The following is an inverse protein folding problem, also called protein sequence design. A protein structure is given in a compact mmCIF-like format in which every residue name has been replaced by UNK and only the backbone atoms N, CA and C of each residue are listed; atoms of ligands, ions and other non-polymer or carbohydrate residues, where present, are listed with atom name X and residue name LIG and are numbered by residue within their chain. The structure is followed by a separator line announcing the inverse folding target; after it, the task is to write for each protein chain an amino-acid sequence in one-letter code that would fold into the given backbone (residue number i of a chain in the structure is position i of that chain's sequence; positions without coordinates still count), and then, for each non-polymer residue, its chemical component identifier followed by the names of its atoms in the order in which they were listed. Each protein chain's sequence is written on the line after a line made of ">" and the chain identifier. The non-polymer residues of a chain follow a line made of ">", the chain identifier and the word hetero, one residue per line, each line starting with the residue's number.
data_IF_361013683671
#
_entry.id   IF_361013683671
#
_cell.length_a   1.000
_cell.length_b   1.000
_cell.length_c   1.000
_cell.angle_alpha   90.00
_cell.angle_beta   90.00
_cell.angle_gamma   90.00
#
_symmetry.space_group_name_H-M   'P 1'
#
loop_
_entity.id
_entity.type
_entity.pdbx_description
1 polymer ?
#
# COMPACT_ATOMS: atom_id res chain seq x y z
N UNK A 1 -30.68 36.80 -60.26
CA UNK A 1 -29.73 37.18 -59.09
C UNK A 1 -30.19 36.35 -57.90
N UNK A 2 -30.87 35.00 -58.22
CA UNK A 2 -30.78 34.15 -56.80
C UNK A 2 -29.80 33.44 -56.55
N UNK A 3 -28.67 33.22 -57.32
CA UNK A 3 -27.77 31.97 -57.02
C UNK A 3 -26.68 32.53 -55.72
N UNK A 4 -26.04 34.25 -55.59
CA UNK A 4 -25.50 34.69 -54.92
C UNK A 4 -26.01 34.89 -53.38
N UNK A 5 -27.50 34.70 -53.13
CA UNK A 5 -28.38 35.05 -51.78
C UNK A 5 -28.00 33.77 -51.20
N UNK A 6 -28.20 32.43 -51.96
CA UNK A 6 -28.24 30.82 -51.86
C UNK A 6 -27.06 30.74 -50.99
N UNK A 7 -25.71 31.08 -52.01
CA UNK A 7 -24.54 30.45 -51.26
C UNK A 7 -24.13 31.46 -50.24
N UNK A 8 -24.73 32.56 -50.01
CA UNK A 8 -24.22 33.57 -48.39
C UNK A 8 -25.18 32.71 -47.51
N UNK A 9 -26.48 32.50 -47.24
CA UNK A 9 -26.86 31.72 -46.33
C UNK A 9 -26.35 30.41 -45.97
N UNK A 10 -25.73 29.35 -47.13
CA UNK A 10 -24.70 28.07 -46.54
C UNK A 10 -23.50 28.74 -46.26
N UNK A 11 -22.96 29.89 -46.57
CA UNK A 11 -21.91 30.00 -45.67
C UNK A 11 -22.11 30.58 -44.08
N UNK A 12 -22.88 30.92 -43.86
CA UNK A 12 -23.60 31.69 -42.69
C UNK A 12 -24.08 30.23 -41.84
N UNK A 13 -24.58 29.58 -41.85
CA UNK A 13 -24.81 28.41 -41.29
C UNK A 13 -24.02 27.74 -41.06
N UNK A 14 -22.83 27.36 -42.49
CA UNK A 14 -21.43 26.53 -41.97
C UNK A 14 -20.74 27.52 -40.77
N UNK A 15 -20.80 28.77 -40.70
CA UNK A 15 -20.25 29.75 -39.61
C UNK A 15 -20.66 29.09 -38.21
N UNK A 16 -22.25 29.30 -38.34
CA UNK A 16 -22.89 28.97 -36.97
C UNK A 16 -22.56 27.84 -36.77
N UNK A 17 -22.46 26.84 -37.15
CA UNK A 17 -22.34 24.86 -37.12
C UNK A 17 -21.25 24.97 -36.39
N UNK A 18 -20.17 25.86 -36.90
CA UNK A 18 -18.32 25.53 -36.74
C UNK A 18 -18.76 26.69 -34.96
N UNK A 19 -19.19 27.37 -34.84
CA UNK A 19 -19.01 28.21 -33.55
C UNK A 19 -19.64 27.50 -32.56
N UNK A 20 -20.63 26.77 -32.93
CA UNK A 20 -21.71 26.21 -31.91
C UNK A 20 -20.96 24.57 -31.44
N UNK A 21 -20.24 24.48 -32.33
CA UNK A 21 -19.32 22.98 -31.71
C UNK A 21 -18.18 22.98 -31.42
N UNK A 22 -17.79 24.41 -31.79
CA UNK A 22 -16.30 25.40 -31.27
C UNK A 22 -16.83 25.11 -29.00
N UNK A 23 -18.23 25.86 -28.81
CA UNK A 23 -18.45 26.22 -27.95
C UNK A 23 -18.57 25.01 -26.97
N UNK A 24 -19.36 23.83 -27.34
CA UNK A 24 -19.66 22.46 -27.25
C UNK A 24 -18.62 21.68 -27.06
N UNK A 25 -17.38 21.40 -27.56
CA UNK A 25 -16.17 21.20 -27.38
C UNK A 25 -15.09 21.55 -26.00
N UNK A 26 -14.92 23.23 -26.05
CA UNK A 26 -14.67 24.15 -24.95
C UNK A 26 -15.41 23.68 -23.81
N UNK A 27 -16.94 23.44 -23.59
CA UNK A 27 -17.24 23.45 -22.51
C UNK A 27 -17.49 21.75 -22.53
N UNK A 28 -17.57 20.60 -23.00
CA UNK A 28 -16.90 19.33 -22.34
C UNK A 28 -15.58 19.34 -21.36
N UNK A 29 -14.77 20.08 -23.02
CA UNK A 29 -13.41 20.39 -22.03
C UNK A 29 -12.84 21.30 -20.81
N UNK A 30 -14.09 21.67 -20.65
CA UNK A 30 -14.29 22.45 -18.78
C UNK A 30 -14.57 21.64 -18.32
N UNK A 31 -16.07 20.59 -18.36
CA UNK A 31 -16.27 19.64 -17.34
C UNK A 31 -15.45 19.18 -17.12
N UNK A 32 -14.65 18.35 -18.24
CA UNK A 32 -13.45 17.30 -17.72
C UNK A 32 -12.49 17.77 -16.63
N UNK A 33 -11.78 18.84 -16.94
CA UNK A 33 -10.84 19.44 -16.39
C UNK A 33 -11.61 19.61 -15.23
N UNK A 34 -12.88 19.71 -14.64
CA UNK A 34 -13.43 20.33 -13.44
C UNK A 34 -13.34 18.94 -12.86
N UNK A 35 -13.75 17.83 -13.22
CA UNK A 35 -14.05 16.39 -12.81
C UNK A 35 -12.57 15.40 -12.47
N UNK A 36 -11.78 16.55 -13.45
CA UNK A 36 -10.21 15.89 -12.70
C UNK A 36 -9.46 16.48 -11.50
N UNK A 37 -10.27 17.61 -11.16
CA UNK A 37 -9.72 18.16 -9.70
C UNK A 37 -9.89 17.14 -8.57
N UNK A 38 -8.70 17.00 -8.43
CA UNK A 38 -8.33 15.71 -7.05
C UNK A 38 -9.15 16.06 -5.88
N UNK A 39 -10.01 15.91 -5.25
CA UNK A 39 -10.33 15.96 -3.98
C UNK A 39 -9.74 16.63 -3.36
N UNK A 40 -8.88 17.33 -2.47
CA UNK A 40 -7.95 17.96 -1.55
C UNK A 40 -8.73 18.09 -0.71
N UNK A 41 -8.94 16.82 0.70
CA UNK A 41 -9.44 17.02 1.61
C UNK A 41 -8.44 17.32 2.91
N UNK A 42 -8.63 18.65 3.48
CA UNK A 42 -7.77 19.47 4.44
C UNK A 42 -7.97 18.33 5.39
N UNK A 43 -6.60 18.43 5.86
CA UNK A 43 -6.06 17.49 7.80
C UNK A 43 -6.87 18.17 8.20
N UNK A 44 -7.67 17.77 9.57
CA UNK A 44 -7.87 18.64 10.58
C UNK A 44 -6.72 18.70 11.50
N UNK A 45 -6.95 20.14 12.14
CA UNK A 45 -6.08 20.30 13.28
C UNK A 45 -5.46 19.27 14.23
N UNK A 46 -6.44 18.54 15.27
CA UNK A 46 -6.20 17.46 15.66
C UNK A 46 -5.19 16.58 15.31
N UNK A 47 -5.39 16.03 14.00
CA UNK A 47 -4.54 15.30 13.64
C UNK A 47 -3.52 15.13 13.09
N UNK A 48 -3.69 16.59 12.92
CA UNK A 48 -2.08 17.05 12.47
C UNK A 48 -1.12 17.66 13.88
N UNK A 49 -1.97 17.72 14.67
CA UNK A 49 -1.20 17.76 15.86
C UNK A 49 -0.55 16.31 16.82
N UNK A 50 -1.21 15.27 16.71
CA UNK A 50 -1.05 14.25 16.94
C UNK A 50 -0.30 13.38 16.14
N UNK A 51 -0.31 13.45 14.43
CA UNK A 51 0.92 12.94 13.68
C UNK A 51 2.26 12.76 14.40
N UNK A 52 2.69 11.37 14.17
CA UNK A 52 4.00 11.42 14.49
C UNK A 52 4.92 11.39 13.43
N UNK A 53 4.60 11.92 12.29
CA UNK A 53 5.45 12.86 11.63
C UNK A 53 5.14 14.00 11.13
N UNK A 54 5.27 15.45 11.29
CA UNK A 54 4.77 16.42 10.50
C UNK A 54 5.42 16.71 9.34
N UNK A 55 4.99 17.67 8.59
CA UNK A 55 5.46 17.88 7.02
C UNK A 55 7.11 18.62 6.96
N UNK A 56 7.74 19.00 8.25
CA UNK A 56 9.02 19.58 8.56
C UNK A 56 9.83 18.43 8.40
N UNK A 57 9.69 17.28 9.82
CA UNK A 57 10.21 16.17 10.00
C UNK A 57 9.97 15.10 8.61
N UNK A 58 9.51 15.04 7.88
CA UNK A 58 9.26 14.32 6.50
C UNK A 58 9.88 15.01 5.86
N UNK A 59 9.99 15.96 5.35
CA UNK A 59 11.04 17.36 4.38
C UNK A 59 12.45 16.09 4.91
N UNK A 60 12.28 16.48 6.12
CA UNK A 60 14.31 16.67 6.80
C UNK A 60 14.36 14.77 6.57
N UNK A 61 13.70 13.98 6.84
CA UNK A 61 14.06 12.25 6.77
C UNK A 61 14.04 12.07 5.17
N UNK A 62 13.26 12.78 4.27
CA UNK A 62 12.82 12.50 2.96
C UNK A 62 14.38 13.09 2.25
N UNK A 63 15.26 14.28 2.68
CA UNK A 63 16.37 14.76 1.98
C UNK A 63 17.57 14.51 2.70
N UNK A 64 17.64 13.38 3.63
CA UNK A 64 18.42 12.43 4.36
C UNK A 64 18.45 11.62 3.62
N UNK A 65 17.25 10.85 3.05
CA UNK A 65 17.35 9.49 2.64
C UNK A 65 18.03 9.75 1.18
N UNK A 66 17.50 10.91 0.70
CA UNK A 66 18.40 11.03 -1.32
C UNK A 66 19.54 11.50 -0.74
N UNK A 67 20.38 12.59 0.04
CA UNK A 67 21.61 12.79 0.00
C UNK A 67 22.73 11.81 0.78
N UNK A 68 21.78 11.30 1.82
CA UNK A 68 22.51 10.07 2.74
C UNK A 68 22.37 8.93 2.86
N UNK A 69 21.98 7.62 1.55
CA UNK A 69 21.39 7.11 1.43
C UNK A 69 21.56 6.05 2.32
N UNK A 70 22.89 5.23 2.15
CA UNK A 70 23.17 4.13 2.79
C UNK A 70 22.66 4.21 4.45
N UNK A 71 23.57 5.40 5.14
CA UNK A 71 23.72 5.58 6.05
C UNK A 71 22.15 5.63 6.64
N UNK A 72 21.29 6.54 6.25
CA UNK A 72 19.81 6.80 6.49
C UNK A 72 19.42 5.39 7.01
N UNK A 73 19.31 4.40 5.98
CA UNK A 73 18.43 3.03 5.70
C UNK A 73 19.41 2.05 6.60
N UNK A 74 20.69 2.33 6.79
CA UNK A 74 21.42 1.81 8.13
C UNK A 74 21.05 2.10 9.75
N UNK A 75 20.40 3.14 9.50
CA UNK A 75 19.72 3.24 10.93
C UNK A 75 18.24 2.92 11.19
N UNK A 76 17.63 3.47 9.87
CA UNK A 76 15.89 2.99 9.65
C UNK A 76 15.68 1.58 9.89
N UNK A 77 16.46 1.06 9.49
CA UNK A 77 16.47 -0.62 9.40
C UNK A 77 16.55 -1.37 10.96
N UNK A 78 17.33 -0.44 11.48
CA UNK A 78 17.08 -0.72 13.27
C UNK A 78 15.39 -0.73 14.04
N UNK A 79 14.86 -0.15 13.19
CA UNK A 79 13.50 -0.10 13.63
C UNK A 79 12.55 -1.10 13.34
N UNK A 80 13.04 -2.21 13.36
CA UNK A 80 12.70 -3.84 13.08
C UNK A 80 13.54 -5.22 13.57
N UNK A 81 12.77 -5.59 14.54
CA UNK A 81 13.88 -6.71 14.74
C UNK A 81 14.12 -7.86 13.62
N UNK A 82 15.73 -8.03 14.39
CA UNK A 82 16.17 -8.67 13.26
C UNK A 82 16.81 -10.16 14.35
N UNK A 83 16.27 -11.36 13.57
CA UNK A 83 16.85 -12.40 13.90
C UNK A 83 18.95 -12.55 14.28
N UNK A 84 19.75 -12.22 13.22
CA UNK A 84 20.84 -11.75 12.51
C UNK A 84 20.56 -10.83 11.95
N UNK A 85 21.35 -9.92 12.66
CA UNK A 85 21.58 -8.29 12.09
C UNK A 85 22.13 -8.53 11.14
N UNK A 86 21.82 -7.39 10.09
CA UNK A 86 22.23 -6.71 8.91
C UNK A 86 23.69 -6.03 9.15
N UNK A 87 24.68 -6.44 8.00
CA UNK A 87 26.04 -5.20 8.19
C UNK A 87 25.45 -4.93 6.52
N UNK A 88 25.33 -5.61 5.79
CA UNK A 88 25.39 -4.94 4.56
C UNK A 88 24.05 -4.13 4.25
N UNK A 89 24.17 -3.06 3.93
CA UNK A 89 22.46 -2.23 3.48
C UNK A 89 21.87 -3.02 2.20
N UNK A 90 22.73 -2.17 0.72
CA UNK A 90 22.41 -2.29 -0.25
C UNK A 90 23.66 -2.94 -1.38
N UNK A 91 22.80 -3.37 -2.23
CA UNK A 91 23.72 -3.98 -3.46
C UNK A 91 22.67 -3.58 -4.96
N UNK A 92 22.51 -2.29 -5.12
CA UNK A 92 21.81 -2.47 -6.41
C UNK A 92 22.07 -1.67 -7.41
N UNK A 93 21.96 -2.20 -8.57
CA UNK A 93 22.28 -1.77 -9.91
C UNK A 93 21.04 -1.82 -10.87
N UNK A 94 20.99 -1.23 -11.56
CA UNK A 94 20.31 -0.68 -12.84
C UNK A 94 20.98 -0.23 -14.15
N UNK A 95 20.37 -1.16 -14.74
CA UNK A 95 21.34 -1.64 -16.47
C UNK A 95 20.22 -2.01 -17.27
N UNK A 96 20.25 -1.99 -18.78
CA UNK A 96 19.28 -2.60 -19.58
C UNK A 96 19.47 -4.06 -19.69
N UNK A 97 20.70 -4.79 -19.14
CA UNK A 97 20.86 -5.98 -19.19
C UNK A 97 20.65 -6.94 -17.80
N UNK A 98 21.14 -6.10 -16.54
CA UNK A 98 21.46 -6.22 -15.21
C UNK A 98 20.27 -5.44 -14.73
N UNK A 99 19.64 -5.82 -13.49
CA UNK A 99 18.86 -5.35 -12.60
C UNK A 99 18.88 -5.99 -11.11
N UNK A 100 19.69 -5.77 -10.42
CA UNK A 100 19.91 -6.46 -9.47
C UNK A 100 19.25 -5.62 -7.93
N UNK A 101 19.39 -5.97 -6.92
CA UNK A 101 18.21 -4.98 -5.97
C UNK A 101 17.85 -5.97 -4.93
N UNK A 102 19.09 -5.77 -4.10
CA UNK A 102 19.54 -6.82 -2.65
C UNK A 102 19.48 -5.06 -1.85
N UNK A 103 18.63 -5.35 -0.54
CA UNK A 103 18.60 -4.99 1.02
C UNK A 103 19.05 -5.81 2.00
N UNK A 104 19.82 -5.24 2.62
CA UNK A 104 20.03 -5.87 3.62
C UNK A 104 20.42 -7.32 4.03
N UNK A 105 21.01 -7.78 3.14
CA UNK A 105 21.28 -8.98 2.52
C UNK A 105 22.25 -10.21 2.93
N UNK A 106 22.45 -9.60 4.15
CA UNK A 106 22.91 -10.60 4.90
C UNK A 106 22.20 -10.57 6.23
N UNK A 107 21.34 -10.28 6.47
CA UNK A 107 20.37 -9.92 7.80
C UNK A 107 19.53 -11.03 7.73
N UNK A 108 19.10 -11.70 8.77
CA UNK A 108 17.43 -12.26 8.82
C UNK A 108 16.98 -11.75 9.58
N UNK A 109 15.37 -12.04 9.47
CA UNK A 109 14.34 -11.29 9.98
C UNK A 109 13.14 -12.84 10.03
N UNK A 110 12.25 -12.03 10.65
CA UNK A 110 11.01 -13.18 10.43
C UNK A 110 9.31 -12.19 10.43
N UNK A 111 8.78 -11.88 9.45
CA UNK A 111 7.63 -10.85 9.38
C UNK A 111 6.85 -10.98 10.34
N UNK A 112 6.02 -12.51 10.50
CA UNK A 112 5.23 -12.24 11.81
C UNK A 112 5.76 -12.29 13.01
N UNK A 113 7.28 -12.30 13.47
CA UNK A 113 7.60 -12.21 14.78
C UNK A 113 7.72 -10.34 14.87
N UNK A 114 7.69 -9.64 13.61
CA UNK A 114 8.30 -8.45 13.66
C UNK A 114 6.36 -7.97 13.84
N UNK A 115 5.60 -8.64 13.54
CA UNK A 115 4.36 -8.12 13.19
C UNK A 115 3.43 -8.17 14.73
N UNK A 116 3.64 -9.36 15.32
CA UNK A 116 3.17 -9.79 16.33
C UNK A 116 3.96 -10.27 17.59
N UNK A 117 4.63 -10.87 17.87
CA UNK A 117 5.84 -11.71 18.95
C UNK A 117 6.31 -10.10 19.76
N UNK A 118 6.97 -9.01 18.80
CA UNK A 118 7.62 -8.34 19.69
C UNK A 118 6.18 -7.18 20.38
N UNK A 119 5.32 -7.16 20.22
CA UNK A 119 4.15 -6.57 20.80
C UNK A 119 3.72 -7.03 21.93
N UNK A 120 3.27 -8.49 22.11
CA UNK A 120 3.20 -9.46 23.75
C UNK A 120 3.42 -9.17 24.52
N UNK A 121 4.86 -8.60 24.86
CA UNK A 121 5.07 -8.02 26.20
C UNK A 121 4.28 -6.57 26.91
N UNK A 122 4.00 -5.97 25.91
CA UNK A 122 3.59 -4.67 26.18
C UNK A 122 1.92 -4.25 25.52
N UNK A 123 1.69 -4.75 24.11
CA UNK A 123 0.40 -4.80 24.04
C UNK A 123 -0.37 -6.05 23.55
N UNK A 124 -0.12 -7.10 24.73
CA UNK A 124 -1.00 -8.04 24.45
C UNK A 124 -2.27 -8.29 24.45
N UNK A 125 -2.98 -7.86 25.23
CA UNK A 125 -4.41 -7.12 25.04
C UNK A 125 -5.29 -6.08 24.68
N UNK A 126 -3.88 -5.41 23.36
CA UNK A 126 -4.92 -4.30 22.60
C UNK A 126 -4.86 -4.81 20.97
N UNK A 127 -5.67 -4.66 20.62
CA UNK A 127 -6.62 -4.81 19.41
C UNK A 127 -5.58 -4.71 18.07
N UNK A 128 -5.43 -6.18 17.73
CA UNK A 128 -4.58 -5.96 16.72
C UNK A 128 -5.34 -6.15 15.23
N UNK A 129 -6.53 -6.50 15.34
CA UNK A 129 -7.39 -6.78 13.88
C UNK A 129 -8.96 -6.22 14.37
N UNK A 130 -9.17 -4.86 13.51
CA UNK A 130 -11.14 -5.23 13.65
C UNK A 130 -11.08 -6.15 12.55
N UNK A 131 -12.10 -6.58 12.53
CA UNK A 131 -12.68 -7.56 11.59
C UNK A 131 -14.64 -6.83 11.66
N UNK A 132 -14.50 -6.24 10.59
CA UNK A 132 -16.54 -6.42 9.94
C UNK A 132 -16.42 -7.05 9.08
N UNK A 133 -17.64 -7.59 9.35
CA UNK A 133 -18.70 -8.33 8.03
C UNK A 133 -19.57 -7.71 7.13
N UNK A 134 -19.96 -8.78 6.29
CA UNK A 134 -21.08 -8.11 5.52
C UNK A 134 -22.93 -6.95 6.11
N UNK A 135 -22.79 -7.54 7.28
CA UNK A 135 -23.58 -6.97 7.87
C UNK A 135 -22.15 -5.99 9.12
N UNK A 136 -22.63 -4.74 9.26
CA UNK A 136 -21.90 -3.86 10.14
C UNK A 136 -21.79 -4.29 11.37
N UNK A 137 -23.14 -5.19 11.88
CA UNK A 137 -23.05 -5.04 13.59
C UNK A 137 -22.23 -6.60 13.46
N UNK A 138 -21.89 -7.39 12.77
CA UNK A 138 -20.82 -8.43 12.70
C UNK A 138 -19.69 -8.21 13.44
N UNK A 139 -18.92 -7.79 14.19
CA UNK A 139 -17.60 -7.48 14.16
C UNK A 139 -16.79 -8.16 15.14
N UNK A 140 -15.68 -8.09 14.93
CA UNK A 140 -14.69 -8.89 15.71
C UNK A 140 -13.54 -8.15 16.32
N UNK A 141 -12.98 -7.93 17.63
CA UNK A 141 -11.85 -7.10 18.34
C UNK A 141 -10.97 -8.63 18.46
N UNK A 142 -10.01 -8.78 17.54
CA UNK A 142 -8.92 -9.39 17.97
C UNK A 142 -7.70 -8.86 18.09
N UNK A 143 -7.14 -8.90 19.67
CA UNK A 143 -6.04 -9.09 20.33
C UNK A 143 -4.81 -9.33 19.85
N UNK A 144 -3.69 -8.93 20.02
CA UNK A 144 -2.54 -9.11 19.28
C UNK A 144 -2.38 -10.40 19.97
N UNK A 145 -3.16 -11.28 22.04
CA UNK A 145 -2.60 -12.28 22.02
C UNK A 145 -3.30 -13.51 21.37
N UNK A 146 -4.71 -12.89 21.02
CA UNK A 146 -5.21 -13.99 20.09
C UNK A 146 -4.87 -14.09 19.06
N UNK A 147 -4.70 -12.98 18.04
CA UNK A 147 -3.82 -13.19 16.71
C UNK A 147 -2.77 -14.08 16.97
N UNK A 148 -1.74 -14.45 18.00
CA UNK A 148 -0.50 -14.64 17.93
C UNK A 148 -1.08 -16.53 18.45
N UNK A 149 -1.81 -16.44 19.13
CA UNK A 149 -2.32 -17.51 19.22
C UNK A 149 -2.79 -18.36 18.05
N UNK A 150 -4.05 -17.53 17.76
CA UNK A 150 -4.65 -18.47 15.99
C UNK A 150 -3.22 -18.69 14.94
N UNK A 151 -2.16 -17.76 14.65
CA UNK A 151 -1.65 -17.25 13.62
C UNK A 151 -0.48 -19.01 14.40
N UNK A 152 -0.05 -19.31 15.59
CA UNK A 152 0.56 -20.52 15.94
C UNK A 152 0.39 -21.82 15.86
N UNK A 153 -1.49 -21.66 16.07
CA UNK A 153 -2.25 -22.80 15.76
C UNK A 153 -2.62 -23.37 14.00
N UNK A 154 -2.33 -22.51 13.04
CA UNK A 154 -1.96 -22.03 11.71
C UNK A 154 -0.66 -23.09 11.27
N UNK A 155 0.32 -22.61 11.89
CA UNK A 155 1.62 -22.50 11.71
C UNK A 155 1.67 -23.99 12.08
N UNK A 156 1.36 -24.63 13.20
CA UNK A 156 1.14 -26.15 13.52
C UNK A 156 0.74 -26.90 12.51
N UNK A 157 -0.46 -26.52 12.38
CA UNK A 157 -1.59 -27.66 11.56
C UNK A 157 -0.46 -27.27 9.94
N UNK A 158 -0.58 -26.37 9.63
CA UNK A 158 0.73 -26.17 8.18
C UNK A 158 1.49 -27.12 8.57
N UNK A 159 2.68 -27.17 9.51
CA UNK A 159 3.63 -28.18 9.86
C UNK A 159 3.18 -29.17 9.61
N UNK A 160 1.97 -29.74 10.59
CA UNK A 160 1.59 -31.20 10.37
C UNK A 160 0.92 -31.44 9.30
N UNK A 161 0.84 -31.07 8.20
CA UNK A 161 0.60 -32.00 6.95
C UNK A 161 1.59 -31.67 6.12
N UNK A 162 3.03 -31.10 6.58
CA UNK A 162 4.16 -31.61 5.95
C UNK A 162 4.96 -30.08 5.54
N UNK A 163 4.18 -29.15 5.53
CA UNK A 163 4.72 -27.73 4.64
C UNK A 163 5.82 -27.65 5.51
N UNK A 164 6.82 -27.13 4.92
CA UNK A 164 8.28 -26.75 5.07
C UNK A 164 8.53 -24.98 4.70
N UNK A 165 9.76 -24.64 4.86
CA UNK A 165 10.37 -23.28 4.61
C UNK A 165 10.33 -23.42 3.19
N UNK A 166 10.25 -22.61 2.13
CA UNK A 166 10.20 -22.47 0.66
C UNK A 166 9.09 -23.35 0.35
N UNK A 167 7.67 -23.83 0.65
CA UNK A 167 7.16 -24.30 0.02
C UNK A 167 6.31 -23.33 -0.08
N UNK A 168 5.29 -23.36 -1.42
CA UNK A 168 4.16 -23.02 -1.55
C UNK A 168 2.62 -23.28 -1.32
N UNK A 169 1.81 -22.11 -0.95
CA UNK A 169 0.80 -22.17 -0.07
C UNK A 169 -0.27 -21.56 -0.84
N UNK A 170 -1.16 -21.82 -1.61
CA UNK A 170 -2.49 -20.94 -2.06
C UNK A 170 -3.56 -21.15 -1.22
N UNK A 171 -3.66 -19.33 -0.59
CA UNK A 171 -4.80 -19.34 0.37
C UNK A 171 -5.98 -18.72 -0.80
N UNK A 172 -6.95 -19.58 -0.67
CA UNK A 172 -8.37 -19.07 -0.93
C UNK A 172 -9.31 -18.83 -0.22
N UNK A 173 -9.63 -18.04 0.69
CA UNK A 173 -10.54 -17.36 1.63
C UNK A 173 -10.91 -16.18 1.24
N UNK A 174 -12.44 -15.88 1.58
CA UNK A 174 -12.78 -14.62 1.49
C UNK A 174 -12.15 -13.78 2.65
N UNK A 175 -12.95 -12.76 2.91
CA UNK A 175 -12.01 -11.26 3.54
C UNK A 175 -12.78 -11.62 5.48
N UNK A 176 -12.07 -13.23 5.77
CA UNK A 176 -12.42 -13.68 7.18
C UNK A 176 -11.43 -13.00 7.86
N UNK A 177 -10.90 -13.30 9.28
CA UNK A 177 -10.12 -12.97 10.09
C UNK A 177 -8.52 -14.05 9.87
N UNK A 178 -8.81 -15.04 9.00
CA UNK A 178 -8.42 -16.44 9.14
C UNK A 178 -7.62 -16.08 8.43
N UNK A 179 -7.72 -15.18 7.52
CA UNK A 179 -7.15 -14.98 6.04
C UNK A 179 -6.04 -14.42 6.62
N UNK A 180 -6.37 -13.51 7.51
CA UNK A 180 -4.46 -12.75 7.95
C UNK A 180 -3.81 -13.83 9.08
N UNK A 181 -4.77 -15.03 9.57
CA UNK A 181 -4.02 -15.69 10.44
C UNK A 181 -2.91 -16.94 9.65
N UNK A 182 -3.41 -17.13 8.70
CA UNK A 182 -2.77 -18.03 7.57
C UNK A 182 -1.43 -17.50 6.70
N UNK A 183 -2.05 -16.73 6.33
CA UNK A 183 -0.89 -15.21 6.17
C UNK A 183 0.76 -14.84 6.43
N UNK A 184 0.18 -14.75 7.99
CA UNK A 184 1.35 -14.64 9.34
C UNK A 184 1.84 -16.40 9.40
N UNK A 185 1.20 -17.04 9.32
CA UNK A 185 1.32 -18.72 9.89
C UNK A 185 2.62 -19.06 8.68
N UNK A 186 2.13 -18.84 7.47
CA UNK A 186 3.39 -18.68 6.29
C UNK A 186 4.56 -18.30 6.60
N UNK A 187 4.41 -17.15 6.31
CA UNK A 187 5.35 -16.09 7.12
C UNK A 187 6.08 -16.53 8.11
N UNK A 188 5.73 -17.22 9.32
CA UNK A 188 5.97 -17.80 10.58
C UNK A 188 6.89 -18.78 10.27
N UNK A 189 6.48 -19.82 9.50
CA UNK A 189 7.37 -21.26 9.46
C UNK A 189 8.07 -20.68 7.91
N UNK A 190 7.72 -19.92 7.34
CA UNK A 190 9.22 -19.76 5.96
C UNK A 190 8.36 -20.18 4.91
N UNK A 191 7.09 -20.23 4.88
CA UNK A 191 6.44 -20.63 3.89
C UNK A 191 6.09 -19.79 2.76
N UNK A 192 5.66 -19.67 1.16
CA UNK A 192 5.47 -18.68 0.65
C UNK A 192 4.00 -18.72 0.04
N UNK A 193 3.13 -17.46 0.62
CA UNK A 193 1.95 -17.92 0.12
C UNK A 193 1.75 -17.20 -0.80
N UNK A 194 0.57 -17.30 -1.37
CA UNK A 194 -0.18 -16.64 -2.46
C UNK A 194 -1.46 -16.66 -2.52
N UNK A 195 -2.62 -15.60 -2.32
CA UNK A 195 -4.01 -14.80 -2.49
C UNK A 195 -4.55 -14.78 -3.65
#
# INVERSE_FOLDING_TARGET
>A
MPKKKKKLKKRKKLKIKKRTRKTKLKTEKKIILESEKELVIKTSKIWSKQAYVNKKAYEKKYNKSIKDNENFWKKEGKRITWIKPYTKIKDVKYSKTDVKIKWFYDGTLNASINCIDRHLKKKKNKTAIIWVGDNPEDTKNISYQELHRNVCKAANGLKSIGIKKGDRVTIYLTMIPELAFVMLACARIGAIHSI
#
